data_IF_230505763867
#
_entry.id   IF_230505763867
#
_cell.length_a   1.000
_cell.length_b   1.000
_cell.length_c   1.000
_cell.angle_alpha   90.00
_cell.angle_beta   90.00
_cell.angle_gamma   90.00
#
_symmetry.space_group_name_H-M   'P 1'
#
loop_
_entity.id
_entity.type
_entity.pdbx_description
1 polymer ?
#
# COMPACT_ATOMS: atom_id res chain seq x y z
N UNK A 1 -85.54 -15.42 16.52
CA UNK A 1 -85.09 -14.51 15.32
C UNK A 1 -83.58 -13.52 15.61
N UNK A 2 -84.00 -12.89 16.64
CA UNK A 2 -83.12 -11.61 16.79
C UNK A 2 -82.04 -12.06 17.82
N UNK A 3 -81.65 -13.33 18.61
CA UNK A 3 -80.38 -13.18 19.11
C UNK A 3 -79.84 -13.82 18.72
N UNK A 4 -79.71 -15.24 17.76
CA UNK A 4 -78.96 -15.73 16.61
C UNK A 4 -78.14 -14.68 15.59
N UNK A 5 -78.49 -13.96 14.67
CA UNK A 5 -77.94 -13.14 14.10
C UNK A 5 -76.89 -12.18 15.12
N UNK A 6 -77.29 -11.65 16.17
CA UNK A 6 -76.19 -10.92 16.90
C UNK A 6 -74.87 -11.75 17.29
N UNK A 7 -75.00 -13.39 17.83
CA UNK A 7 -73.78 -13.91 18.28
C UNK A 7 -73.33 -14.68 16.40
N UNK A 8 -73.89 -14.54 15.56
CA UNK A 8 -72.92 -15.03 14.90
C UNK A 8 -72.07 -13.68 14.41
N UNK A 9 -72.58 -12.39 14.38
CA UNK A 9 -72.05 -11.24 13.64
C UNK A 9 -70.95 -11.07 14.96
N UNK A 10 -71.09 -11.12 16.19
CA UNK A 10 -70.16 -11.33 16.99
C UNK A 10 -68.86 -12.07 16.83
N UNK A 11 -69.16 -13.67 16.86
CA UNK A 11 -68.43 -14.27 16.46
C UNK A 11 -67.44 -14.54 15.53
N UNK A 12 -67.56 -13.65 14.05
CA UNK A 12 -67.39 -13.54 13.36
C UNK A 12 -66.17 -12.27 13.42
N UNK A 13 -66.82 -10.96 14.11
CA UNK A 13 -66.26 -9.77 14.36
C UNK A 13 -64.74 -10.17 15.30
N UNK A 14 -65.04 -11.45 16.12
CA UNK A 14 -63.54 -11.43 17.38
C UNK A 14 -62.58 -12.36 16.32
N UNK A 15 -63.34 -13.03 15.25
CA UNK A 15 -62.86 -13.73 14.67
C UNK A 15 -61.73 -13.09 13.79
N UNK A 16 -61.99 -12.10 12.98
CA UNK A 16 -61.52 -11.23 12.20
C UNK A 16 -60.34 -10.36 13.27
N UNK A 17 -60.92 -9.92 14.09
CA UNK A 17 -59.67 -9.28 15.06
C UNK A 17 -58.64 -9.65 15.49
N UNK A 18 -58.81 -10.93 15.52
CA UNK A 18 -57.68 -12.01 16.27
C UNK A 18 -56.83 -12.72 14.94
N UNK A 19 -57.45 -12.67 13.96
CA UNK A 19 -56.63 -12.76 12.54
C UNK A 19 -55.66 -11.51 12.30
N UNK A 20 -56.10 -10.39 12.69
CA UNK A 20 -55.89 -9.00 12.06
C UNK A 20 -54.54 -8.81 12.94
N UNK A 21 -54.77 -9.27 14.72
CA UNK A 21 -53.56 -9.14 15.20
C UNK A 21 -52.81 -10.17 15.21
N UNK A 22 -52.75 -11.62 14.76
CA UNK A 22 -51.87 -12.52 14.59
C UNK A 22 -51.18 -12.47 13.27
N UNK A 23 -51.45 -11.43 12.29
CA UNK A 23 -50.93 -11.68 11.11
C UNK A 23 -50.28 -10.41 11.11
N UNK A 24 -50.20 -9.03 12.20
CA UNK A 24 -49.01 -7.69 12.70
C UNK A 24 -48.46 -8.29 13.41
N UNK A 25 -48.76 -9.14 14.51
CA UNK A 25 -47.66 -9.33 15.30
C UNK A 25 -46.43 -10.21 14.45
N UNK A 26 -46.87 -11.70 13.34
CA UNK A 26 -46.26 -11.91 12.83
C UNK A 26 -45.06 -10.98 12.08
N UNK A 27 -45.39 -10.07 10.93
CA UNK A 27 -45.27 -8.62 10.20
C UNK A 27 -44.34 -8.25 11.01
N UNK A 28 -44.96 -7.43 12.32
CA UNK A 28 -43.77 -6.93 13.43
C UNK A 28 -42.49 -7.63 13.67
N UNK A 29 -42.83 -8.81 13.90
CA UNK A 29 -41.70 -10.03 14.15
C UNK A 29 -40.81 -10.18 13.27
N UNK A 30 -41.10 -10.67 11.88
CA UNK A 30 -40.34 -10.67 10.75
C UNK A 30 -39.74 -9.18 10.54
N UNK A 31 -40.17 -8.17 10.61
CA UNK A 31 -39.66 -6.81 10.27
C UNK A 31 -38.78 -6.10 11.55
N UNK A 32 -38.55 -7.03 12.83
CA UNK A 32 -37.60 -6.98 14.02
C UNK A 32 -36.47 -7.62 13.28
N UNK A 33 -36.93 -8.98 12.73
CA UNK A 33 -35.81 -9.91 12.75
C UNK A 33 -34.73 -9.50 11.64
N UNK A 34 -35.45 -8.70 10.44
CA UNK A 34 -34.65 -8.18 9.33
C UNK A 34 -33.93 -7.18 9.92
N UNK A 35 -34.58 -6.54 10.53
CA UNK A 35 -33.75 -5.32 11.17
C UNK A 35 -32.49 -5.73 11.99
N UNK A 36 -32.60 -6.59 12.84
CA UNK A 36 -31.50 -7.28 14.00
C UNK A 36 -30.55 -7.76 12.41
N UNK A 37 -30.87 -8.60 11.73
CA UNK A 37 -29.86 -9.20 10.69
C UNK A 37 -29.21 -8.16 9.36
N UNK A 38 -29.64 -7.24 9.31
CA UNK A 38 -29.19 -6.12 8.85
C UNK A 38 -28.27 -5.23 9.82
N UNK A 39 -28.60 -4.96 11.11
CA UNK A 39 -27.38 -4.39 11.68
C UNK A 39 -25.83 -5.21 12.18
N UNK A 40 -26.72 -6.24 12.34
CA UNK A 40 -25.61 -7.64 12.25
C UNK A 40 -24.38 -7.32 11.19
N UNK A 41 -24.65 -7.82 10.09
CA UNK A 41 -24.09 -7.61 9.15
C UNK A 41 -23.12 -6.55 8.74
N UNK A 42 -24.00 -5.05 8.86
CA UNK A 42 -23.17 -3.88 8.97
C UNK A 42 -22.22 -4.13 10.46
N UNK A 43 -22.42 -3.95 11.82
CA UNK A 43 -21.44 -4.50 12.61
C UNK A 43 -19.83 -5.12 12.19
N UNK A 44 -20.63 -6.43 11.53
CA UNK A 44 -19.43 -7.33 11.14
C UNK A 44 -18.60 -6.86 10.43
N UNK A 45 -19.66 -6.19 9.32
CA UNK A 45 -17.96 -5.50 8.22
C UNK A 45 -17.42 -4.64 8.70
N UNK A 46 -18.07 -3.62 9.85
CA UNK A 46 -16.72 -2.86 10.63
C UNK A 46 -15.84 -3.09 11.24
N UNK A 47 -16.59 -4.28 12.15
CA UNK A 47 -15.43 -4.64 12.98
C UNK A 47 -14.19 -5.59 12.77
N UNK A 48 -14.83 -6.08 10.60
CA UNK A 48 -13.75 -6.67 10.35
C UNK A 48 -12.47 -5.58 9.98
N UNK A 49 -13.10 -4.44 9.21
CA UNK A 49 -12.54 -3.50 8.58
C UNK A 49 -11.85 -2.91 9.87
N UNK A 50 -12.22 -2.63 11.28
CA UNK A 50 -11.50 -2.35 12.47
C UNK A 50 -10.59 -3.32 12.66
N UNK A 51 -10.82 -4.37 12.01
CA UNK A 51 -9.20 -5.39 12.95
C UNK A 51 -8.57 -5.21 12.22
N UNK A 52 -8.49 -5.31 10.36
CA UNK A 52 -7.43 -5.19 9.61
C UNK A 52 -6.72 -3.72 9.50
N UNK A 53 -7.66 -2.72 9.81
CA UNK A 53 -6.69 -1.31 10.71
C UNK A 53 -6.20 -1.45 11.70
N UNK A 54 -6.35 -1.89 12.85
CA UNK A 54 -5.83 -2.54 13.81
C UNK A 54 -4.46 -3.42 14.06
N UNK A 55 -4.61 -3.72 12.63
CA UNK A 55 -3.28 -5.49 12.14
C UNK A 55 -2.01 -4.28 11.99
N UNK A 56 -1.56 -3.29 12.27
CA UNK A 56 -0.63 -2.35 11.89
C UNK A 56 -0.09 -2.20 12.76
N UNK A 57 -0.42 -1.84 14.40
CA UNK A 57 -0.16 -1.99 15.50
C UNK A 57 0.29 -3.01 16.12
N UNK A 58 0.73 -3.79 15.16
CA UNK A 58 0.94 -5.66 16.01
C UNK A 58 2.24 -5.90 15.13
N UNK A 59 3.24 -6.13 15.97
CA UNK A 59 4.33 -6.40 15.39
C UNK A 59 4.63 -8.39 14.68
N UNK A 60 4.66 -8.78 13.68
CA UNK A 60 4.79 -9.78 13.01
C UNK A 60 5.52 -10.36 13.81
N UNK A 61 6.53 -9.83 13.71
CA UNK A 61 7.95 -10.79 14.25
C UNK A 61 7.72 -11.06 15.81
N UNK A 62 6.55 -10.57 16.35
CA UNK A 62 6.53 -10.89 17.93
C UNK A 62 5.38 -11.63 18.21
N UNK A 63 4.43 -11.19 17.63
CA UNK A 63 2.89 -11.75 17.79
C UNK A 63 2.55 -12.64 17.13
N UNK A 64 3.49 -13.16 15.87
CA UNK A 64 3.13 -13.85 15.21
C UNK A 64 2.68 -13.48 13.35
N UNK A 65 3.63 -14.16 12.45
CA UNK A 65 3.85 -13.79 11.27
C UNK A 65 1.84 -13.74 10.26
N UNK A 66 1.26 -13.73 10.70
CA UNK A 66 -0.07 -14.31 10.22
C UNK A 66 -0.72 -12.93 10.11
N UNK A 67 -0.24 -11.55 11.58
CA UNK A 67 -0.62 -10.76 11.16
C UNK A 67 -0.51 -9.39 10.26
N UNK A 68 0.70 -9.93 10.04
CA UNK A 68 0.68 -9.58 8.59
C UNK A 68 0.11 -9.19 7.19
N UNK A 69 -0.73 -10.27 7.51
CA UNK A 69 -1.69 -10.65 5.78
C UNK A 69 -3.02 -10.25 6.42
N UNK A 70 -3.37 -9.61 7.57
CA UNK A 70 -4.68 -9.41 8.11
C UNK A 70 -5.05 -8.18 7.54
N UNK A 71 -3.81 -7.09 7.46
CA UNK A 71 -4.39 -5.65 6.96
C UNK A 71 -4.16 -5.91 5.21
N UNK A 72 -3.54 -6.72 4.36
CA UNK A 72 -3.67 -6.71 3.18
C UNK A 72 -4.92 -7.01 3.10
N UNK A 73 -5.67 -7.52 3.69
CA UNK A 73 -8.05 -7.70 3.08
C UNK A 73 -8.42 -6.67 3.78
N UNK A 74 -8.15 -5.51 4.44
CA UNK A 74 -8.27 -3.92 4.59
C UNK A 74 -9.15 -3.49 3.00
N UNK A 75 -8.66 -3.89 2.08
CA UNK A 75 -9.30 -2.92 0.89
C UNK A 75 -11.03 -4.04 0.76
N UNK A 76 -10.87 -5.35 1.19
CA UNK A 76 -11.93 -5.93 0.95
C UNK A 76 -13.15 -5.50 2.02
N UNK A 77 -12.51 -5.30 2.77
CA UNK A 77 -13.93 -5.28 4.17
C UNK A 77 -14.32 -3.46 4.14
N UNK A 78 -13.25 -2.63 3.42
CA UNK A 78 -13.66 -1.36 3.22
C UNK A 78 -14.96 -1.09 2.23
N UNK A 79 -14.53 -1.93 1.10
CA UNK A 79 -15.31 -2.25 -0.17
C UNK A 79 -16.74 -2.85 0.42
N UNK A 80 -16.86 -3.86 1.41
CA UNK A 80 -17.97 -4.29 1.88
C UNK A 80 -18.55 -3.20 2.91
N UNK A 81 -17.82 -2.54 3.54
CA UNK A 81 -18.65 -1.43 4.35
C UNK A 81 -19.09 -0.38 3.72
N UNK A 82 -18.53 -0.22 2.54
CA UNK A 82 -19.64 0.37 1.38
C UNK A 82 -20.20 0.04 0.73
N UNK A 83 -20.63 -0.85 0.18
CA UNK A 83 -21.55 -1.75 -0.49
C UNK A 83 -22.81 -1.86 0.74
N UNK A 84 -22.36 -2.62 2.07
CA UNK A 84 -23.14 -1.94 3.11
C UNK A 84 -23.53 -0.67 3.86
N UNK A 85 -23.19 0.32 3.48
CA UNK A 85 -23.62 1.61 3.09
C UNK A 85 -24.80 1.91 2.06
N UNK A 86 -24.87 1.56 1.07
CA UNK A 86 -25.43 1.90 -0.40
C UNK A 86 -26.38 0.78 0.11
N UNK A 87 -26.31 -0.60 0.60
CA UNK A 87 -27.99 -0.97 0.99
C UNK A 87 -28.50 -0.89 2.18
N UNK A 88 -27.98 -0.37 3.17
CA UNK A 88 -28.43 0.68 4.67
C UNK A 88 -29.03 2.17 3.86
N UNK A 89 -28.64 2.62 2.98
CA UNK A 89 -29.45 3.87 2.36
C UNK A 89 -30.68 3.48 1.81
N UNK A 90 -30.58 2.30 1.10
CA UNK A 90 -32.01 1.64 0.11
C UNK A 90 -33.03 1.36 1.03
N UNK A 91 -32.54 0.62 2.03
CA UNK A 91 -33.00 -0.31 3.32
C UNK A 91 -33.59 -0.07 4.05
N UNK A 92 -33.13 0.84 4.90
CA UNK A 92 -32.99 0.83 6.62
C UNK A 92 -32.27 2.07 6.65
N UNK A 93 -32.62 3.18 6.04
CA UNK A 93 -31.72 4.82 5.92
C UNK A 93 -31.49 5.09 7.69
N UNK A 94 -32.34 4.71 8.51
CA UNK A 94 -31.82 5.12 9.89
C UNK A 94 -31.18 4.29 10.61
N UNK A 95 -30.27 3.24 9.76
CA UNK A 95 -29.34 2.57 10.68
C UNK A 95 -27.88 2.91 9.66
N UNK A 96 -27.93 3.83 8.97
CA UNK A 96 -26.76 4.61 7.84
C UNK A 96 -25.77 4.98 8.91
N UNK A 97 -25.61 5.09 10.16
CA UNK A 97 -24.57 5.79 11.05
C UNK A 97 -23.84 4.69 11.47
N UNK A 98 -24.02 2.91 11.40
CA UNK A 98 -23.30 2.15 11.67
C UNK A 98 -22.50 2.06 10.59
N UNK A 99 -21.85 2.07 9.26
CA UNK A 99 -21.15 1.83 8.60
C UNK A 99 -20.33 3.52 8.65
N UNK A 100 -20.78 4.64 8.85
CA UNK A 100 -20.46 5.91 8.55
C UNK A 100 -19.16 6.20 10.01
N UNK A 101 -19.89 5.46 11.09
CA UNK A 101 -18.97 5.04 12.34
C UNK A 101 -17.62 4.48 11.85
N UNK A 102 -17.98 3.31 10.94
CA UNK A 102 -16.84 2.43 10.71
C UNK A 102 -15.97 3.15 9.93
N UNK A 103 -16.18 4.28 8.70
CA UNK A 103 -15.63 5.25 8.01
C UNK A 103 -14.99 6.35 9.10
N UNK A 104 -15.54 6.25 9.75
CA UNK A 104 -14.68 7.45 11.17
C UNK A 104 -13.82 7.14 11.89
N UNK A 105 -13.34 5.82 12.42
CA UNK A 105 -12.79 4.67 13.01
C UNK A 105 -11.62 4.59 12.21
N UNK A 106 -11.65 4.23 10.98
CA UNK A 106 -10.75 3.78 10.25
C UNK A 106 -10.40 4.94 9.43
N UNK A 107 -10.44 6.29 9.20
CA UNK A 107 -10.28 7.75 8.17
C UNK A 107 -9.00 7.70 8.38
N UNK A 108 -8.01 7.41 9.36
CA UNK A 108 -6.85 7.13 9.00
C UNK A 108 -5.77 6.32 8.26
N UNK A 109 -6.66 4.84 8.15
CA UNK A 109 -6.35 3.99 7.20
C UNK A 109 -6.93 3.85 6.02
N UNK A 110 -7.73 4.96 5.98
CA UNK A 110 -8.42 5.00 4.45
C UNK A 110 -7.40 5.71 3.69
N UNK A 111 -7.09 7.29 4.54
CA UNK A 111 -6.10 8.13 3.71
C UNK A 111 -4.76 7.32 3.50
N UNK A 112 -4.32 6.35 4.36
CA UNK A 112 -2.82 5.72 4.32
C UNK A 112 -3.17 4.94 2.84
N UNK A 113 -3.88 4.77 2.68
CA UNK A 113 -4.55 3.43 1.58
C UNK A 113 -5.04 4.73 0.37
N UNK A 114 -6.01 4.99 0.39
CA UNK A 114 -6.41 6.02 -0.87
C UNK A 114 -6.30 7.41 -0.49
N UNK A 115 -5.73 8.52 -0.53
CA UNK A 115 -5.60 9.51 0.30
C UNK A 115 -6.31 10.66 -1.36
N UNK A 116 -7.20 11.70 -0.61
CA UNK A 116 -7.65 12.66 -1.42
C UNK A 116 -6.94 13.99 -1.09
N UNK A 117 -6.19 14.33 -2.00
CA UNK A 117 -5.43 15.69 -1.91
C UNK A 117 -6.29 16.57 -2.58
N UNK A 118 -5.55 18.17 -2.13
CA UNK A 118 -6.13 19.35 -3.47
C UNK A 118 -4.39 19.11 -4.03
N UNK A 119 -4.63 19.19 -5.57
CA UNK A 119 -2.85 19.52 -5.68
C UNK A 119 -2.66 21.05 -5.77
N UNK A 120 -1.27 20.83 -5.32
CA UNK A 120 -0.77 21.77 -4.93
C UNK A 120 0.73 22.07 -5.92
N UNK A 121 0.83 22.80 -7.18
CA UNK A 121 2.29 22.48 -7.60
C UNK A 121 3.57 22.88 -6.54
N UNK A 122 4.27 22.37 -7.32
CA UNK A 122 5.35 22.56 -6.18
C UNK A 122 6.41 23.66 -6.62
N UNK A 123 6.87 24.21 -5.16
CA UNK A 123 7.18 25.70 -4.95
C UNK A 123 8.58 25.61 -5.70
N UNK A 124 9.18 26.44 -6.49
CA UNK A 124 10.16 27.23 -6.89
C UNK A 124 11.24 26.61 -5.43
N UNK A 125 12.52 25.59 -6.52
CA UNK A 125 13.50 25.44 -5.73
C UNK A 125 13.24 23.48 -5.02
N UNK A 126 12.46 23.40 -4.88
CA UNK A 126 11.88 22.07 -4.33
C UNK A 126 12.38 21.27 -5.49
N UNK A 127 13.07 19.95 -4.42
CA UNK A 127 13.67 18.98 -5.19
C UNK A 127 12.85 18.04 -5.98
N UNK A 128 13.21 17.61 -7.34
CA UNK A 128 12.32 16.39 -7.74
C UNK A 128 13.10 15.21 -7.36
N UNK A 129 12.53 14.30 -6.90
CA UNK A 129 12.46 12.96 -6.06
C UNK A 129 11.60 11.31 -6.18
N UNK A 130 12.67 10.98 -6.79
CA UNK A 130 11.95 9.44 -7.70
C UNK A 130 12.20 8.07 -6.87
N UNK A 131 11.30 7.67 -6.68
CA UNK A 131 12.09 5.92 -6.60
C UNK A 131 11.07 4.67 -7.30
N UNK A 132 11.91 4.27 -7.75
CA UNK A 132 12.15 3.18 -9.08
C UNK A 132 12.34 1.70 -8.99
N UNK A 133 11.55 0.36 -8.67
CA UNK A 133 12.20 -0.69 -8.80
C UNK A 133 12.33 -0.96 -10.33
N UNK A 134 13.70 -0.96 -10.80
CA UNK A 134 14.22 -1.11 -12.39
C UNK A 134 13.88 -2.71 -12.69
N UNK A 135 13.83 -3.64 -12.22
CA UNK A 135 13.40 -4.96 -12.28
C UNK A 135 14.94 -5.37 -13.93
N UNK A 136 16.24 -5.12 -13.01
CA UNK A 136 17.25 -5.25 -13.83
C UNK A 136 17.54 -4.30 -15.06
N UNK A 137 16.65 -2.97 -14.73
CA UNK A 137 17.51 -2.42 -15.84
C UNK A 137 16.16 -2.67 -17.09
N UNK A 138 14.90 -3.16 -16.32
CA UNK A 138 13.25 -3.82 -17.31
C UNK A 138 14.27 -5.15 -18.32
N UNK A 139 15.00 -5.98 -17.41
CA UNK A 139 15.26 -7.30 -18.12
C UNK A 139 16.76 -6.78 -19.02
N UNK A 140 17.11 -6.01 -18.58
CA UNK A 140 18.10 -5.61 -19.31
C UNK A 140 17.92 -4.95 -20.85
N UNK A 141 16.41 -4.56 -21.28
CA UNK A 141 15.95 -3.69 -22.43
C UNK A 141 16.73 -2.50 -22.68
N UNK A 142 17.51 -3.17 -24.29
CA UNK A 142 17.99 -1.67 -24.55
C UNK A 142 17.45 -0.90 -25.42
N UNK A 143 17.30 0.61 -25.69
CA UNK A 143 16.93 1.01 -27.12
C UNK A 143 17.67 0.82 -28.01
N UNK A 144 17.58 0.87 -29.16
CA UNK A 144 17.81 0.32 -30.12
C UNK A 144 18.50 1.64 -31.27
N UNK A 145 18.56 1.89 -31.10
CA UNK A 145 18.85 3.24 -31.44
C UNK A 145 20.44 3.83 -30.56
N UNK A 146 20.60 3.70 -29.22
CA UNK A 146 21.29 4.77 -28.52
C UNK A 146 22.24 3.10 -27.71
N UNK A 147 21.57 2.30 -27.90
CA UNK A 147 22.26 1.01 -27.17
C UNK A 147 22.02 0.76 -26.01
N UNK A 148 21.52 2.24 -24.77
CA UNK A 148 21.28 1.97 -23.95
C UNK A 148 20.33 1.66 -23.22
N UNK A 149 20.00 1.35 -21.68
CA UNK A 149 18.96 1.36 -21.15
C UNK A 149 17.77 1.45 -21.29
N UNK A 150 16.61 1.44 -21.62
CA UNK A 150 15.22 2.39 -21.69
C UNK A 150 15.25 3.11 -20.13
N UNK A 151 14.90 2.19 -19.17
CA UNK A 151 15.03 2.28 -17.82
C UNK A 151 15.66 3.70 -17.27
N UNK A 152 17.35 3.21 -17.55
CA UNK A 152 18.25 4.22 -17.27
C UNK A 152 18.34 5.65 -17.81
N UNK A 153 17.70 5.50 -19.07
CA UNK A 153 17.30 6.72 -20.21
C UNK A 153 16.14 7.24 -19.23
N UNK A 154 15.21 6.87 -19.67
CA UNK A 154 13.96 7.39 -18.65
C UNK A 154 14.26 8.06 -17.57
N UNK A 155 15.13 7.60 -16.36
CA UNK A 155 15.32 8.02 -14.86
C UNK A 155 16.18 9.40 -15.53
N UNK A 156 16.96 9.14 -16.09
CA UNK A 156 17.57 10.30 -16.37
C UNK A 156 17.27 11.42 -16.99
N UNK A 157 16.57 11.17 -18.02
CA UNK A 157 15.77 12.27 -18.96
C UNK A 157 14.48 13.06 -18.03
N UNK A 158 14.14 12.45 -16.89
CA UNK A 158 13.16 12.91 -15.35
C UNK A 158 14.35 13.98 -15.21
N UNK A 159 15.30 14.06 -15.43
CA UNK A 159 16.18 14.81 -14.20
C UNK A 159 15.83 15.15 -13.15
N UNK A 160 15.63 13.28 -11.79
CA UNK A 160 15.67 13.96 -10.90
C UNK A 160 16.54 14.57 -10.06
N UNK A 161 16.20 15.61 -8.89
CA UNK A 161 17.76 16.08 -7.82
C UNK A 161 18.05 14.67 -7.18
N UNK A 162 17.27 13.62 -6.85
CA UNK A 162 17.77 12.02 -6.31
C UNK A 162 16.89 11.19 -6.83
N UNK A 163 17.27 10.19 -7.22
CA UNK A 163 16.21 9.08 -7.35
C UNK A 163 17.11 7.78 -6.63
N UNK A 164 16.17 6.84 -5.98
CA UNK A 164 16.28 5.50 -5.06
C UNK A 164 15.52 4.38 -6.31
N UNK A 165 17.05 3.86 -6.51
CA UNK A 165 16.61 2.22 -7.19
C UNK A 165 16.76 1.03 -6.72
N UNK A 166 16.00 0.44 -7.10
CA UNK A 166 15.54 -1.07 -6.38
C UNK A 166 15.81 -2.00 -7.29
N UNK A 167 16.23 -3.54 -7.56
CA UNK A 167 16.69 -4.50 -8.41
C UNK A 167 17.77 -3.80 -9.79
N UNK A 168 18.76 -3.31 -9.29
CA UNK A 168 20.06 -3.07 -9.91
C UNK A 168 20.82 -4.54 -10.27
N UNK A 169 20.68 -4.82 -11.77
CA UNK A 169 21.73 -5.90 -12.18
C UNK A 169 21.96 -5.20 -13.38
N UNK A 170 23.53 -5.65 -13.60
CA UNK A 170 23.85 -5.97 -14.92
C UNK A 170 24.73 -7.06 -14.78
N UNK A 171 24.62 -7.03 -16.25
CA UNK A 171 24.86 -8.92 -17.33
C UNK A 171 26.33 -8.92 -17.18
N UNK A 172 27.16 -7.48 -17.46
CA UNK A 172 28.53 -7.73 -17.57
C UNK A 172 29.16 -6.64 -17.27
N UNK A 173 30.34 -6.41 -16.95
CA UNK A 173 30.81 -5.11 -16.69
C UNK A 173 30.82 -3.96 -17.75
N UNK A 174 30.32 -4.17 -18.85
CA UNK A 174 29.96 -3.57 -20.27
C UNK A 174 29.01 -2.33 -19.73
N UNK A 175 27.30 -3.49 -19.76
CA UNK A 175 26.48 -2.91 -19.30
C UNK A 175 26.48 -1.77 -18.29
N UNK A 176 27.61 -2.34 -17.56
CA UNK A 176 28.06 -0.96 -16.04
C UNK A 176 27.94 0.04 -16.43
N UNK A 177 29.32 0.14 -16.91
CA UNK A 177 30.20 1.24 -17.77
C UNK A 177 28.90 1.87 -18.50
N UNK A 178 28.44 1.20 -19.33
CA UNK A 178 26.91 1.80 -19.78
C UNK A 178 26.13 3.07 -19.29
N UNK A 179 25.94 2.06 -18.16
CA UNK A 179 24.94 2.96 -16.99
C UNK A 179 25.43 4.24 -16.45
N UNK A 180 27.15 3.71 -16.36
CA UNK A 180 27.68 4.88 -15.64
C UNK A 180 28.06 6.21 -16.61
N UNK A 181 28.22 5.84 -18.14
CA UNK A 181 28.21 6.97 -19.19
C UNK A 181 26.93 7.17 -19.35
N UNK A 182 25.77 7.02 -19.23
CA UNK A 182 24.70 7.29 -18.97
C UNK A 182 24.39 8.19 -18.53
N UNK A 183 24.50 8.11 -17.16
CA UNK A 183 23.75 8.58 -15.63
C UNK A 183 24.98 9.81 -15.81
N UNK A 184 26.25 10.10 -15.92
CA UNK A 184 27.28 11.15 -16.08
C UNK A 184 27.18 12.19 -17.53
N UNK A 185 26.38 11.44 -18.25
CA UNK A 185 26.19 12.31 -19.77
C UNK A 185 25.15 13.13 -19.29
N UNK A 186 24.06 13.29 -18.33
CA UNK A 186 23.02 13.86 -17.76
C UNK A 186 23.96 14.68 -16.69
N UNK A 187 24.92 14.95 -16.14
CA UNK A 187 25.54 15.48 -15.05
C UNK A 187 25.40 14.71 -13.65
N UNK A 188 24.58 13.78 -14.02
CA UNK A 188 24.60 12.88 -12.34
C UNK A 188 25.08 12.02 -11.80
N UNK A 189 25.62 11.88 -10.64
CA UNK A 189 26.10 10.69 -9.83
C UNK A 189 25.04 9.62 -9.44
N UNK A 190 26.07 8.38 -9.13
CA UNK A 190 25.15 7.10 -9.27
C UNK A 190 26.02 6.48 -8.29
N UNK A 191 25.86 5.74 -7.44
CA UNK A 191 26.13 4.98 -6.74
C UNK A 191 25.24 3.48 -5.79
N UNK A 192 25.91 2.53 -5.78
CA UNK A 192 24.96 1.25 -5.26
C UNK A 192 25.64 0.55 -3.85
N UNK A 193 24.94 -0.09 -3.53
CA UNK A 193 25.59 -0.96 -2.88
C UNK A 193 24.51 -2.62 -2.74
N UNK A 194 25.56 -3.83 -2.42
CA UNK A 194 24.69 -5.21 -1.93
C UNK A 194 23.67 -4.99 -0.93
N UNK A 195 22.65 -5.61 -0.92
CA UNK A 195 21.55 -6.02 0.10
C UNK A 195 21.24 -7.43 -0.34
N UNK A 196 21.93 -8.44 -0.04
CA UNK A 196 22.16 -9.87 -0.73
C UNK A 196 22.49 -10.27 -1.50
N UNK A 197 21.50 -10.75 -2.20
CA UNK A 197 21.63 -11.33 -3.44
C UNK A 197 21.26 -9.81 -4.51
N UNK A 198 21.02 -8.91 -4.26
CA UNK A 198 20.04 -8.16 -4.71
C UNK A 198 21.23 -6.44 -4.64
N UNK A 199 20.96 -5.77 -5.58
CA UNK A 199 21.31 -3.74 -5.50
C UNK A 199 20.54 -3.07 -5.39
N UNK A 200 20.96 -2.13 -4.60
CA UNK A 200 19.90 -0.32 -4.23
C UNK A 200 21.14 0.13 -4.25
N UNK A 201 20.54 1.31 -5.12
CA UNK A 201 21.19 2.15 -5.23
C UNK A 201 20.59 3.84 -5.80
N UNK A 202 21.43 4.78 -5.49
CA UNK A 202 20.94 6.45 -5.56
C UNK A 202 21.43 7.34 -7.17
N UNK A 203 21.01 7.62 -7.51
CA UNK A 203 20.84 8.61 -8.73
C UNK A 203 20.95 9.70 -8.05
N UNK A 204 22.06 11.00 -8.44
CA UNK A 204 21.98 12.50 -7.84
C UNK A 204 22.23 13.19 -8.51
N UNK A 205 22.05 14.51 -8.46
CA UNK A 205 22.56 16.05 -8.73
C UNK A 205 23.51 16.32 -7.65
N UNK A 206 23.85 15.70 -6.51
CA UNK A 206 24.45 15.92 -5.52
C UNK A 206 25.66 15.18 -5.54
N UNK A 207 27.16 15.34 -4.57
CA UNK A 207 27.77 14.53 -4.77
C UNK A 207 27.59 13.31 -3.78
N UNK A 208 28.01 11.98 -3.85
CA UNK A 208 27.36 10.80 -2.91
C UNK A 208 28.96 10.81 -2.47
N UNK A 209 28.81 10.78 -0.54
CA UNK A 209 30.53 11.07 -0.08
C UNK A 209 30.66 8.84 0.02
N UNK A 210 29.33 8.81 0.96
CA UNK A 210 29.89 7.38 1.16
C UNK A 210 28.01 6.87 1.34
N UNK A 211 28.41 5.23 1.42
CA UNK A 211 27.17 4.55 1.81
C UNK A 211 27.38 3.95 2.82
N UNK A 212 26.15 3.47 3.57
CA UNK A 212 26.20 2.60 4.94
C UNK A 212 25.21 1.13 5.10
N UNK A 213 25.35 0.09 4.95
CA UNK A 213 24.50 -0.54 5.16
C UNK A 213 23.69 -0.78 6.17
N UNK A 214 22.04 -0.92 6.10
CA UNK A 214 21.59 -0.50 7.41
C UNK A 214 20.85 -1.90 7.63
N UNK A 215 20.08 -2.64 6.73
CA UNK A 215 19.74 -3.89 7.23
C UNK A 215 19.89 -4.97 5.69
N UNK A 216 20.01 -5.94 5.73
CA UNK A 216 19.38 -6.84 4.30
C UNK A 216 18.87 -7.89 4.85
N UNK A 217 18.80 -8.60 4.01
CA UNK A 217 18.06 -10.39 4.39
C UNK A 217 19.00 -10.97 2.97
N UNK A 218 18.38 -12.46 2.56
CA UNK A 218 19.27 -13.05 1.40
C UNK A 218 19.12 -11.93 0.43
N UNK A 219 18.08 -11.55 0.06
CA UNK A 219 17.95 -10.98 -1.44
C UNK A 219 17.86 -9.64 -1.09
N UNK A 220 17.15 -8.48 -0.37
CA UNK A 220 16.12 -7.33 0.16
C UNK A 220 17.25 -7.25 0.91
N UNK A 221 16.94 -5.07 1.39
CA UNK A 221 17.48 -4.72 2.93
C UNK A 221 17.79 -3.37 2.35
N UNK A 222 18.33 -2.41 2.98
CA UNK A 222 18.36 -0.75 2.95
C UNK A 222 19.72 0.02 3.09
N UNK A 223 19.99 0.52 2.78
CA UNK A 223 21.42 1.16 2.45
C UNK A 223 21.14 3.02 3.06
N UNK A 224 21.76 3.24 3.62
CA UNK A 224 22.02 4.97 3.39
C UNK A 224 23.47 5.35 2.61
N UNK A 225 22.50 6.38 1.93
CA UNK A 225 23.71 7.30 1.03
C UNK A 225 23.33 8.82 1.73
N UNK A 226 24.89 8.93 1.90
CA UNK A 226 25.14 10.97 2.38
C UNK A 226 25.36 11.38 1.31
N UNK A 227 24.29 12.31 0.86
CA UNK A 227 25.20 13.14 0.03
C UNK A 227 25.42 14.83 0.73
N UNK A 228 25.84 15.28 -0.46
CA UNK A 228 26.20 16.96 0.00
C UNK A 228 25.51 18.23 -0.94
N UNK A 229 24.40 17.94 -0.62
CA UNK A 229 23.75 19.15 -1.21
C UNK A 229 24.15 20.86 -1.61
N UNK A 230 25.13 21.47 -0.67
CA UNK A 230 25.73 22.15 0.14
C UNK A 230 26.84 21.91 0.47
N UNK A 231 28.04 22.83 0.29
CA UNK A 231 29.24 22.69 1.40
C UNK A 231 28.65 22.72 3.11
N UNK A 232 28.98 21.58 3.34
CA UNK A 232 28.89 21.17 5.08
C UNK A 232 27.59 20.82 5.27
N UNK A 233 26.72 20.14 4.59
CA UNK A 233 25.13 20.25 4.77
C UNK A 233 24.82 18.44 4.54
N UNK A 234 24.43 17.61 5.28
CA UNK A 234 24.71 16.07 4.53
C UNK A 234 22.92 15.69 4.83
N UNK A 235 22.70 15.49 3.89
CA UNK A 235 21.25 14.44 3.61
C UNK A 235 21.68 12.96 3.56
N UNK A 236 20.81 12.55 4.27
CA UNK A 236 20.71 11.13 4.21
C UNK A 236 19.52 10.72 3.40
N UNK A 237 19.83 9.63 2.35
CA UNK A 237 19.24 9.37 1.09
C UNK A 237 18.84 7.72 1.82
N UNK A 238 18.16 7.25 2.31
CA UNK A 238 17.83 6.09 2.44
C UNK A 238 17.21 5.14 1.59
N UNK A 239 17.46 4.21 0.47
CA UNK A 239 17.19 3.45 -0.41
C UNK A 239 17.09 2.02 -0.10
N UNK A 240 15.55 1.86 0.34
CA UNK A 240 15.18 0.34 0.87
C UNK A 240 14.07 -0.23 -0.13
N UNK A 241 14.97 -1.61 -0.36
CA UNK A 241 13.80 -2.86 -0.68
C UNK A 241 13.53 -4.02 0.62
N UNK A 242 12.65 -3.74 0.97
CA UNK A 242 12.30 -4.06 2.03
C UNK A 242 12.01 -6.03 1.46
N UNK A 243 11.77 -7.27 1.99
CA UNK A 243 11.91 -8.35 2.07
C UNK A 243 10.36 -8.49 1.34
N UNK A 244 10.59 -9.47 -0.22
CA UNK A 244 9.43 -9.28 -0.60
C UNK A 244 8.79 -10.73 -0.32
N UNK A 245 7.79 -11.25 -0.82
CA UNK A 245 6.83 -12.35 -0.72
C UNK A 245 7.70 -13.76 -1.50
N UNK A 246 8.47 -13.42 -1.84
CA UNK A 246 9.42 -14.45 -2.61
C UNK A 246 8.35 -15.52 -3.24
N UNK A 247 7.63 -14.99 -4.16
CA UNK A 247 6.81 -16.11 -5.10
C UNK A 247 7.42 -16.42 -5.61
N UNK A 248 7.49 -17.80 -6.91
CA UNK A 248 7.93 -18.46 -8.02
C UNK A 248 6.89 -17.24 -9.35
N UNK A 249 7.22 -17.76 -10.02
CA UNK A 249 6.69 -17.48 -11.32
C UNK A 249 5.40 -17.98 -11.27
N UNK A 250 5.01 -19.30 -11.45
CA UNK A 250 4.37 -20.29 -11.01
C UNK A 250 2.95 -20.25 -10.09
N UNK A 251 3.75 -19.47 -8.50
CA UNK A 251 2.36 -19.10 -7.42
C UNK A 251 2.19 -17.58 -7.86
N UNK A 252 2.65 -16.77 -8.70
CA UNK A 252 1.86 -15.45 -9.10
C UNK A 252 1.02 -16.32 -9.79
N UNK A 253 1.14 -16.75 -11.17
CA UNK A 253 0.38 -17.57 -12.20
C UNK A 253 -1.09 -18.06 -11.05
N UNK A 254 -0.92 -18.41 -10.79
CA UNK A 254 -1.82 -19.42 -9.66
C UNK A 254 -2.70 -18.05 -8.69
N UNK A 255 -1.90 -17.23 -8.48
CA UNK A 255 -2.33 -16.06 -7.59
C UNK A 255 -3.09 -15.30 -8.56
N UNK A 256 -3.12 -15.30 -9.53
CA UNK A 256 -3.75 -14.35 -10.64
C UNK A 256 -5.05 -15.31 -11.41
N UNK A 257 -4.94 -16.67 -11.16
CA UNK A 257 -5.94 -17.53 -11.56
C UNK A 257 -7.19 -17.57 -10.63
N UNK A 258 -6.40 -17.32 -9.28
CA UNK A 258 -7.21 -17.02 -8.12
C UNK A 258 -8.14 -15.92 -8.19
N UNK A 259 -7.54 -15.05 -8.52
CA UNK A 259 -7.93 -13.64 -8.45
C UNK A 259 -9.53 -13.68 -9.53
N UNK A 260 -8.88 -14.22 -10.63
CA UNK A 260 -10.05 -13.91 -11.92
C UNK A 260 -10.86 -15.48 -12.33
N UNK A 261 -10.46 -16.25 -11.70
CA UNK A 261 -11.48 -17.67 -11.64
C UNK A 261 -11.58 -18.39 -10.19
N UNK A 262 -12.35 -17.37 -9.31
CA UNK A 262 -12.48 -17.84 -7.55
C UNK A 262 -13.39 -19.59 -7.44
N UNK A 263 -13.86 -19.82 -8.56
CA UNK A 263 -14.42 -21.08 -8.62
C UNK A 263 -13.91 -22.15 -9.16
N UNK A 264 -12.91 -22.06 -9.61
CA UNK A 264 -11.98 -23.53 -9.70
C UNK A 264 -10.99 -24.03 -9.30
N UNK A 265 -10.62 -23.45 -8.10
CA UNK A 265 -9.92 -23.80 -7.32
C UNK A 265 -9.82 -24.86 -6.18
N UNK A 266 -9.95 -26.02 -6.42
CA UNK A 266 -9.43 -27.61 -5.74
C UNK A 266 -8.61 -27.41 -4.95
N UNK A 267 -7.64 -26.89 -5.03
CA UNK A 267 -6.26 -27.06 -3.99
C UNK A 267 -6.30 -25.91 -2.76
N UNK A 268 -7.05 -26.46 -1.83
CA UNK A 268 -6.30 -25.98 -0.41
C UNK A 268 -5.38 -25.67 0.02
N UNK A 269 -4.76 -26.79 -0.53
CA UNK A 269 -3.13 -27.03 -0.16
C UNK A 269 -2.12 -25.82 -0.73
N UNK A 270 -2.74 -25.19 -2.06
CA UNK A 270 -1.17 -24.02 -2.63
C UNK A 270 -1.95 -22.54 -1.91
N UNK A 271 -3.50 -22.59 -1.73
CA UNK A 271 -3.82 -21.22 -0.93
C UNK A 271 -3.18 -21.09 0.60
N UNK A 272 -3.10 -22.23 1.23
CA UNK A 272 -2.18 -22.16 2.16
C UNK A 272 -0.76 -21.98 2.26
N UNK A 273 -0.18 -22.91 1.20
CA UNK A 273 1.28 -22.21 1.42
C UNK A 273 1.41 -20.73 0.62
N UNK A 274 0.58 -19.96 -0.12
CA UNK A 274 0.63 -19.18 -0.42
C UNK A 274 0.23 -17.60 0.68
N UNK A 275 -0.24 -18.32 1.57
CA UNK A 275 -0.41 -17.61 2.84
C UNK A 275 0.63 -17.44 4.10
N UNK A 276 1.26 -18.93 3.73
CA UNK A 276 1.99 -18.51 4.74
C UNK A 276 3.53 -17.86 4.18
N UNK A 277 3.87 -18.28 2.59
CA UNK A 277 4.81 -17.31 2.25
C UNK A 277 4.61 -15.93 2.33
N UNK A 278 3.27 -15.39 2.10
CA UNK A 278 2.97 -13.83 2.58
C UNK A 278 3.47 -13.69 4.37
N UNK A 279 2.95 -14.13 4.80
CA UNK A 279 3.27 -14.10 6.25
C UNK A 279 4.63 -14.16 6.83
N UNK A 280 5.23 -15.21 6.02
CA UNK A 280 6.87 -15.38 6.31
C UNK A 280 7.71 -13.55 5.98
N UNK A 281 7.27 -13.58 4.82
CA UNK A 281 7.58 -12.25 4.07
C UNK A 281 7.49 -11.00 5.00
N UNK A 282 6.17 -10.79 5.27
CA UNK A 282 5.55 -10.02 6.42
C UNK A 282 6.50 -10.28 7.73
N UNK A 283 6.60 -11.09 8.23
CA UNK A 283 7.82 -10.95 9.31
C UNK A 283 8.93 -10.85 9.19
N UNK A 284 9.97 -10.89 8.19
CA UNK A 284 10.52 -10.82 7.62
C UNK A 284 11.29 -9.31 7.23
N UNK A 285 10.09 -8.60 6.91
CA UNK A 285 9.81 -7.03 6.68
C UNK A 285 9.67 -6.19 8.44
N UNK A 286 8.92 -6.85 9.08
CA UNK A 286 9.12 -6.33 10.60
C UNK A 286 10.66 -6.43 10.89
N UNK A 287 11.38 -7.67 11.13
CA UNK A 287 12.88 -7.15 11.34
C UNK A 287 13.60 -5.98 10.44
N UNK A 288 13.33 -6.17 9.57
CA UNK A 288 13.90 -4.84 8.92
C UNK A 288 13.80 -3.97 9.24
N UNK A 289 12.44 -3.36 9.44
CA UNK A 289 11.68 -2.34 10.07
C UNK A 289 12.06 -1.87 11.06
N UNK A 290 11.94 -2.70 11.91
CA UNK A 290 12.73 -2.19 13.29
C UNK A 290 14.49 -1.73 13.39
N UNK A 291 15.17 -2.48 12.55
CA UNK A 291 16.45 -1.92 11.95
C UNK A 291 16.19 -1.05 11.63
N UNK A 292 15.83 -0.66 10.60
CA UNK A 292 15.00 1.03 10.04
C UNK A 292 14.87 2.02 11.17
N UNK A 293 13.98 1.84 11.35
CA UNK A 293 13.54 2.32 13.20
C UNK A 293 14.91 3.02 13.96
N UNK A 294 15.70 2.15 14.62
CA UNK A 294 16.53 2.05 14.91
C UNK A 294 17.56 3.58 14.38
N UNK A 295 17.74 3.21 13.08
CA UNK A 295 18.60 4.10 12.26
C UNK A 295 17.99 5.26 12.61
N UNK A 296 16.88 5.24 12.09
CA UNK A 296 15.99 7.28 11.66
C UNK A 296 16.21 7.27 13.36
N UNK A 297 15.96 6.98 14.38
CA UNK A 297 15.77 7.42 15.66
C UNK A 297 17.47 7.73 16.06
N UNK A 298 18.51 7.22 15.43
CA UNK A 298 19.94 7.60 15.82
C UNK A 298 20.43 8.80 14.68
N UNK A 299 19.47 9.11 13.88
CA UNK A 299 19.46 10.19 12.61
C UNK A 299 18.24 11.21 12.73
N UNK A 300 17.98 11.05 14.19
CA UNK A 300 16.38 12.00 14.28
C UNK A 300 16.63 13.33 13.74
N UNK A 301 17.90 14.18 14.36
CA UNK A 301 18.32 15.56 13.90
C UNK A 301 18.78 15.82 12.39
N UNK A 302 19.05 14.35 11.55
CA UNK A 302 19.59 14.19 10.01
C UNK A 302 18.44 14.83 9.33
N UNK A 303 18.41 15.62 7.65
CA UNK A 303 17.38 15.52 6.33
C UNK A 303 17.92 14.31 6.17
N UNK A 304 16.75 13.87 6.29
CA UNK A 304 16.19 11.91 6.30
C UNK A 304 15.03 12.09 4.85
N UNK A 305 15.82 11.81 3.76
CA UNK A 305 14.70 11.30 2.35
C UNK A 305 14.80 9.64 2.48
N UNK A 306 13.73 8.83 2.80
CA UNK A 306 13.44 7.53 2.60
C UNK A 306 12.71 6.98 1.33
N UNK A 307 13.20 6.46 0.55
CA UNK A 307 12.56 6.07 -0.56
C UNK A 307 12.82 4.42 -1.11
N UNK A 308 11.66 3.78 -1.68
CA UNK A 308 11.72 2.25 -2.18
C UNK A 308 10.37 1.73 -2.27
N UNK A 309 10.82 0.63 -2.53
CA UNK A 309 9.85 -0.71 -2.35
C UNK A 309 9.30 -1.59 -0.65
N UNK A 310 8.60 -1.72 -0.25
CA UNK A 310 8.17 -1.83 0.79
C UNK A 310 7.81 -3.23 0.99
N UNK A 311 7.43 -3.55 -0.65
CA UNK A 311 6.52 -5.22 -1.16
C UNK A 311 5.72 -5.15 0.52
N UNK A 312 5.18 -3.91 0.38
CA UNK A 312 3.73 -4.43 1.72
C UNK A 312 3.00 -3.02 1.38
N UNK A 313 1.72 -3.33 1.65
CA UNK A 313 1.04 -1.99 1.30
C UNK A 313 0.74 -1.28 2.23
N UNK A 314 -0.21 0.46 2.25
CA UNK A 314 0.07 0.77 3.69
C UNK A 314 -0.73 0.86 4.46
N UNK A 315 -1.22 -0.42 4.58
CA UNK A 315 -1.95 -0.99 5.72
C UNK A 315 -1.10 -2.16 6.52
N UNK A 316 0.11 -2.18 6.50
CA UNK A 316 1.14 -2.47 7.16
C UNK A 316 1.79 -2.21 8.26
N UNK A 317 2.05 -3.05 9.20
CA UNK A 317 3.06 -2.69 10.49
C UNK A 317 4.48 -1.66 10.06
N UNK A 318 5.34 -2.13 8.85
CA UNK A 318 6.29 -1.53 8.02
C UNK A 318 6.07 0.41 7.84
N UNK A 319 4.88 0.17 7.09
CA UNK A 319 4.44 1.50 6.44
C UNK A 319 4.19 2.73 7.73
N UNK A 320 3.34 1.85 8.43
CA UNK A 320 3.02 2.25 9.85
C UNK A 320 3.96 3.08 10.59
N UNK A 321 5.28 2.29 11.05
CA UNK A 321 6.68 2.61 11.54
C UNK A 321 7.20 3.71 10.92
N UNK A 322 7.10 3.67 9.33
CA UNK A 322 7.93 4.66 8.99
C UNK A 322 7.12 5.87 9.06
N UNK A 323 5.89 6.11 9.43
CA UNK A 323 4.86 7.37 9.60
C UNK A 323 5.04 7.82 10.77
N UNK A 324 5.27 6.71 11.84
CA UNK A 324 5.70 7.30 12.83
C UNK A 324 6.73 8.45 13.06
N UNK A 325 7.58 8.38 12.41
CA UNK A 325 8.92 9.44 12.23
C UNK A 325 8.73 10.44 11.14
N UNK A 326 8.75 9.97 10.05
CA UNK A 326 8.58 10.47 8.71
C UNK A 326 7.02 11.09 8.40
N UNK A 327 6.76 12.01 7.17
CA UNK A 327 6.22 12.06 6.65
C UNK A 327 5.61 11.23 5.08
N UNK A 328 4.80 10.49 5.01
CA UNK A 328 4.51 9.73 3.83
C UNK A 328 3.91 10.83 2.96
N UNK A 329 5.15 10.94 1.76
CA UNK A 329 4.53 12.08 0.71
C UNK A 329 3.38 11.71 0.16
N UNK A 330 3.33 10.30 -0.09
CA UNK A 330 2.24 9.89 -1.60
C UNK A 330 0.83 10.61 -0.50
N UNK A 331 0.55 10.19 0.93
CA UNK A 331 -0.48 10.15 1.77
C UNK A 331 -0.47 12.06 2.17
N UNK A 332 0.44 12.17 2.22
CA UNK A 332 0.41 13.69 2.36
C UNK A 332 -0.36 14.95 0.99
N UNK A 333 0.39 14.07 -0.75
CA UNK A 333 -0.05 15.02 -1.62
C UNK A 333 -0.84 14.28 -2.95
N UNK A 334 -0.67 12.79 -2.44
CA UNK A 334 -0.91 12.02 -3.65
C UNK A 334 -2.34 12.40 -3.48
N UNK A 335 -3.01 11.27 -4.77
CA UNK A 335 -4.63 11.05 -5.12
C UNK A 335 -4.63 9.74 -5.48
N UNK A 336 -5.93 9.42 -4.90
CA UNK A 336 -6.13 7.36 -5.20
C UNK A 336 -5.41 6.31 -4.49
N UNK A 337 -5.47 5.31 -5.21
CA UNK A 337 -4.50 3.76 -4.50
C UNK A 337 -3.06 4.69 -4.98
N UNK A 338 -2.47 4.98 -5.75
CA UNK A 338 -1.34 5.27 -6.57
C UNK A 338 -0.66 3.98 -6.85
N UNK A 339 -1.49 2.94 -7.58
CA UNK A 339 -0.86 1.73 -7.67
C UNK A 339 0.66 1.65 -8.53
N UNK A 340 1.66 1.36 -7.72
CA UNK A 340 3.33 1.58 -8.03
C UNK A 340 3.22 -0.10 -8.82
N UNK A 341 2.82 -1.13 -8.50
CA UNK A 341 3.12 -2.78 -9.15
C UNK A 341 1.88 -2.71 -10.42
N UNK A 342 2.65 -3.50 -11.33
CA UNK A 342 1.88 -3.38 -12.41
C UNK A 342 1.56 -4.95 -12.89
N UNK A 343 1.91 -5.59 -12.64
CA UNK A 343 1.74 -6.94 -12.48
C UNK A 343 0.77 -8.31 -11.51
N UNK A 344 -0.05 -9.05 -12.74
CA UNK A 344 -0.80 -10.13 -11.96
C UNK A 344 -2.05 -9.69 -11.60
N UNK A 345 -3.03 -8.67 -11.99
CA UNK A 345 -3.87 -7.51 -11.78
C UNK A 345 -3.91 -7.48 -9.99
N UNK A 346 -2.27 -7.41 -9.26
CA UNK A 346 -2.25 -7.09 -8.21
C UNK A 346 -2.36 -5.06 -8.38
N UNK A 347 -3.19 -4.94 -7.40
CA UNK A 347 -3.79 -2.80 -7.69
C UNK A 347 -3.24 -2.54 -6.25
N UNK A 348 -2.35 -2.23 -6.05
CA UNK A 348 -1.03 -1.85 -4.95
C UNK A 348 -0.22 -0.48 -5.13
N UNK A 349 -0.40 0.18 -3.61
CA UNK A 349 0.84 0.71 -3.83
C UNK A 349 1.83 0.43 -2.93
N UNK A 350 3.22 -0.12 -3.26
CA UNK A 350 4.10 -1.12 -2.22
C UNK A 350 5.64 0.15 -2.62
N UNK A 351 5.73 0.80 -3.48
CA UNK A 351 6.81 1.93 -3.43
C UNK A 351 6.45 3.37 -2.69
N UNK A 352 7.29 3.78 -2.37
CA UNK A 352 6.52 4.82 -1.04
C UNK A 352 8.20 6.09 -1.00
N UNK A 353 7.75 6.96 -0.98
CA UNK A 353 8.04 8.39 -0.50
C UNK A 353 7.99 8.36 0.50
N UNK A 354 9.30 9.17 1.73
CA UNK A 354 8.71 9.33 3.08
C UNK A 354 10.26 10.29 3.27
N UNK A 355 9.74 11.31 3.96
CA UNK A 355 10.89 12.55 4.37
C UNK A 355 10.64 13.02 5.74
N UNK A 356 11.41 13.22 6.53
CA UNK A 356 11.85 13.98 7.43
C UNK A 356 10.86 15.26 7.80
N UNK A 357 10.42 16.22 8.62
CA UNK A 357 9.96 17.18 9.54
C UNK A 357 11.26 18.45 8.69
N UNK A 358 12.03 18.55 8.25
CA UNK A 358 12.83 19.48 7.30
C UNK A 358 12.41 19.28 5.81
N UNK A 359 11.40 18.66 5.47
CA UNK A 359 10.83 18.66 4.08
C UNK A 359 9.58 18.94 3.90
N UNK A 360 9.11 19.49 3.19
CA UNK A 360 7.44 19.41 3.26
C UNK A 360 6.76 18.72 1.16
N UNK A 361 6.46 17.96 1.61
CA UNK A 361 6.39 17.19 0.18
C UNK A 361 4.86 18.10 -0.39
N UNK A 362 4.95 17.67 -1.84
CA UNK A 362 4.42 17.96 -2.88
C UNK A 362 4.46 17.38 -4.09
N UNK A 363 2.88 17.16 -4.76
CA UNK A 363 2.51 16.75 -6.23
C UNK A 363 3.16 15.51 -6.44
N UNK A 364 3.32 14.26 -5.56
CA UNK A 364 3.76 13.34 -5.37
C UNK A 364 2.72 12.27 -6.13
N UNK A 365 3.32 11.71 -7.17
CA UNK A 365 2.54 11.03 -8.02
C UNK A 365 2.98 9.58 -8.39
N UNK A 366 2.41 8.76 -8.90
CA UNK A 366 3.28 7.27 -9.56
C UNK A 366 2.93 7.65 -11.12
N UNK A 367 3.73 7.15 -11.87
CA UNK A 367 3.86 7.84 -13.05
C UNK A 367 3.23 6.40 -13.80
N UNK A 368 1.99 6.31 -14.20
CA UNK A 368 1.85 4.41 -14.71
C UNK A 368 2.07 4.91 -16.28
N UNK A 369 2.16 5.93 -16.73
CA UNK A 369 2.75 5.34 -18.48
C UNK A 369 4.15 5.09 -18.90
N UNK A 370 4.81 4.34 -17.70
CA UNK A 370 6.33 4.29 -18.24
C UNK A 370 6.03 2.43 -18.36
N UNK A 371 6.11 1.85 -19.10
CA UNK A 371 5.83 0.26 -19.83
C UNK A 371 7.55 -0.92 -19.50
N UNK A 372 8.17 -0.13 -18.53
CA UNK A 372 9.52 -0.61 -18.58
C UNK A 372 9.98 -1.24 -17.75
N UNK A 373 9.25 -1.72 -16.42
CA UNK A 373 9.55 -2.41 -15.31
C UNK A 373 8.50 -2.98 -15.00
N UNK A 374 7.87 -4.15 -14.03
CA UNK A 374 7.00 -4.50 -12.92
C UNK A 374 6.39 -3.66 -11.95
N UNK A 375 7.24 -2.67 -12.15
CA UNK A 375 6.65 -1.34 -11.00
C UNK A 375 6.55 0.14 -12.07
N UNK A 376 5.56 0.66 -11.70
CA UNK A 376 5.71 1.97 -12.27
C UNK A 376 6.51 2.80 -11.00
N UNK A 377 7.49 4.30 -11.36
CA UNK A 377 7.81 4.87 -11.09
C UNK A 377 6.91 6.31 -9.70
N UNK A 378 7.11 6.07 -8.63
CA UNK A 378 6.62 7.21 -8.09
C UNK A 378 7.75 8.46 -7.70
N UNK A 379 6.62 9.15 -8.14
CA UNK A 379 7.64 10.98 -8.64
C UNK A 379 7.02 11.79 -7.73
N UNK A 380 7.75 12.85 -7.25
CA UNK A 380 7.56 13.62 -5.92
C UNK A 380 8.41 15.03 -6.03
N UNK A 381 8.10 16.66 -5.06
CA UNK A 381 8.81 17.37 -4.96
C UNK A 381 9.20 17.33 -3.48
N UNK A 382 10.23 18.10 -2.79
CA UNK A 382 10.73 17.61 -1.29
C UNK A 382 10.78 19.22 -1.56
N UNK A 383 10.46 20.64 -0.78
CA UNK A 383 11.21 21.40 -0.27
C UNK A 383 11.32 21.85 0.96
N UNK A 384 12.66 21.94 1.06
CA UNK A 384 13.42 22.41 2.12
C UNK A 384 12.61 23.34 3.16
N UNK A 385 12.64 23.12 4.55
CA UNK A 385 12.03 23.73 5.15
C UNK A 385 12.98 24.76 6.21
#
# INVERSE_FOLDING_TARGET
>A
MKKENSLELVGNKITYQRTTNATNIHKTKHCLSLKKLFSFFNWLAVLLMWGCAASVYIDPSIYGKYFSVIGLTFPIWAAAVLFMTVITLLFQPKMVWIPLVGFVGCYGSIRDYCPINLSSPPPKRAWKVMSYNTMSFGNWKKDEQTGEYEVARYICSQQPDIACLQEIAFRNDEDHEMVQRTVKSYKLHIDWSFVGGSKVGVISKFPIVKNEMICHSECNGAVAFYLTPKAKDTLVVVCAHLESMRLSKEERSNYKEIVENPEQIDEVHGKLSLIKKIAIGGKERAFQTDTLMNFLDKHAHNKIILMGDFNDTPISYAHHMMCSRLTDAYRATGNGIGRSFNKDAIYVRIDNIFCSSHFKPYAVKVDDSVPFSDHYPIIGYLKEQ
#
